data_IF_903491785336
#
_entry.id   IF_903491785336
#
_cell.length_a   1.000
_cell.length_b   1.000
_cell.length_c   1.000
_cell.angle_alpha   90.00
_cell.angle_beta   90.00
_cell.angle_gamma   90.00
#
_symmetry.space_group_name_H-M   'P 1'
#
loop_
_entity.id
_entity.type
_entity.pdbx_description
1 polymer ?
#
# COMPACT_ATOMS: atom_id res chain seq x y z
N UNK A 1 6.64 -9.66 10.61
CA UNK A 1 6.69 -7.53 10.98
C UNK A 1 7.92 -7.74 11.25
N UNK A 2 8.46 -6.60 11.21
CA UNK A 2 10.43 -5.92 11.48
C UNK A 2 9.76 -4.61 12.20
N UNK A 3 10.57 -3.95 13.39
CA UNK A 3 10.54 -2.55 13.94
C UNK A 3 12.01 -2.46 13.32
N UNK A 4 11.73 -1.11 12.99
CA UNK A 4 13.10 -0.51 12.75
C UNK A 4 12.98 1.14 13.50
N UNK A 5 14.11 1.72 13.88
CA UNK A 5 14.48 3.13 14.30
C UNK A 5 14.77 3.60 13.22
N UNK A 6 14.24 5.33 13.22
CA UNK A 6 14.43 6.08 12.59
C UNK A 6 14.40 7.56 12.94
N UNK A 7 15.48 8.37 13.29
CA UNK A 7 15.29 9.84 13.83
C UNK A 7 14.68 9.68 14.97
N UNK A 8 14.31 8.86 16.17
CA UNK A 8 14.25 9.01 16.96
C UNK A 8 12.95 8.11 17.33
N UNK A 9 12.20 7.76 16.11
CA UNK A 9 10.74 7.43 16.13
C UNK A 9 10.91 6.00 15.69
N UNK A 10 10.15 4.73 16.21
CA UNK A 10 9.90 3.35 16.70
C UNK A 10 9.09 3.28 14.76
N UNK A 11 9.30 2.73 13.98
CA UNK A 11 8.49 2.53 13.10
C UNK A 11 8.21 0.95 12.79
N UNK A 12 6.85 0.49 12.62
CA UNK A 12 6.41 -1.11 12.58
C UNK A 12 6.18 -1.53 10.84
N UNK A 13 7.21 -2.17 10.28
CA UNK A 13 6.76 -2.60 8.93
C UNK A 13 6.36 -4.05 8.77
N UNK A 14 4.89 -4.28 8.53
CA UNK A 14 4.55 -5.31 8.30
C UNK A 14 4.63 -5.91 6.46
N UNK A 15 4.03 -6.97 6.20
CA UNK A 15 4.59 -7.59 4.55
C UNK A 15 2.97 -8.73 4.74
N UNK A 16 2.43 -8.65 3.79
CA UNK A 16 1.89 -9.87 3.42
C UNK A 16 1.50 -9.55 1.97
N UNK A 17 1.74 -10.95 1.21
CA UNK A 17 1.58 -11.45 -0.01
C UNK A 17 0.20 -12.58 0.18
N UNK A 18 -0.46 -12.02 0.74
CA UNK A 18 -1.67 -12.54 1.00
C UNK A 18 -2.33 -11.81 -0.81
N UNK A 19 -2.95 -12.70 -1.86
CA UNK A 19 -3.94 -14.18 -1.08
C UNK A 19 -2.82 -15.45 -1.88
N UNK A 20 -2.16 -14.94 -2.61
CA UNK A 20 -0.72 -15.96 -3.21
C UNK A 20 0.01 -16.55 -2.16
N UNK A 21 0.56 -16.25 -1.34
CA UNK A 21 1.64 -17.21 -0.28
C UNK A 21 1.52 -16.39 0.84
N UNK A 22 1.53 -17.57 1.87
CA UNK A 22 1.54 -16.87 3.52
C UNK A 22 0.63 -16.93 3.85
N UNK A 23 0.34 -15.97 5.63
CA UNK A 23 -0.73 -15.86 6.39
C UNK A 23 -0.38 -14.27 6.57
N UNK A 24 -1.52 -14.00 7.16
CA UNK A 24 -0.85 -12.19 7.38
C UNK A 24 -0.47 -12.41 8.23
N UNK A 25 1.19 -11.28 8.54
CA UNK A 25 1.77 -10.88 9.53
C UNK A 25 1.58 -11.04 10.58
N UNK A 26 2.04 -11.65 11.67
CA UNK A 26 1.35 -11.71 13.41
C UNK A 26 1.65 -10.07 13.65
N UNK A 27 0.82 -10.30 14.67
CA UNK A 27 0.56 -8.52 14.97
C UNK A 27 0.53 -8.79 16.96
N UNK A 28 1.43 -8.52 17.33
CA UNK A 28 1.25 -8.14 18.89
C UNK A 28 -0.15 -7.45 19.44
N UNK A 29 -1.24 -7.89 19.54
CA UNK A 29 -2.38 -7.28 19.48
C UNK A 29 -3.07 -6.33 20.50
N UNK A 30 -2.10 -6.19 21.95
CA UNK A 30 -2.28 -5.58 22.47
C UNK A 30 -2.41 -3.65 22.14
N UNK A 31 -3.00 -3.98 20.70
CA UNK A 31 -3.43 -2.69 20.13
C UNK A 31 -1.95 -0.88 20.53
N UNK A 32 -0.99 -1.13 19.45
CA UNK A 32 0.04 0.15 19.62
C UNK A 32 0.89 0.02 20.70
N UNK A 33 1.79 -0.70 20.09
CA UNK A 33 3.06 0.04 21.85
C UNK A 33 3.89 0.79 21.38
N UNK A 34 3.27 1.92 21.87
CA UNK A 34 3.62 3.21 21.87
C UNK A 34 3.21 4.32 20.52
N UNK A 35 3.84 5.55 20.52
CA UNK A 35 3.38 6.22 19.47
C UNK A 35 3.93 5.56 17.74
N UNK A 36 4.47 4.46 17.88
CA UNK A 36 4.84 4.07 16.89
C UNK A 36 4.59 3.92 15.43
N UNK A 37 4.77 4.39 14.31
CA UNK A 37 4.28 4.42 12.70
C UNK A 37 4.46 3.24 12.53
N UNK A 38 2.99 2.49 12.02
CA UNK A 38 2.95 1.38 11.47
C UNK A 38 2.64 1.80 9.67
N UNK A 39 3.39 0.90 9.15
CA UNK A 39 3.73 0.58 7.68
C UNK A 39 3.48 -0.93 7.45
N UNK A 40 2.66 -1.29 6.25
CA UNK A 40 1.96 -2.37 5.69
C UNK A 40 2.64 -2.18 4.24
N UNK A 41 3.56 -3.13 3.81
CA UNK A 41 3.39 -3.87 2.56
C UNK A 41 2.80 -4.95 2.56
N UNK A 42 1.82 -4.50 1.16
CA UNK A 42 1.33 -5.52 0.54
C UNK A 42 1.68 -5.91 -1.16
N UNK A 43 1.14 -6.74 -1.44
CA UNK A 43 1.22 -7.03 -2.88
C UNK A 43 -0.21 -6.74 -3.44
N UNK A 44 -1.23 -6.57 -2.32
CA UNK A 44 -2.83 -6.00 -2.92
C UNK A 44 -3.46 -4.69 -2.34
N UNK A 45 -3.87 -4.17 -3.40
CA UNK A 45 -4.46 -3.21 -2.11
C UNK A 45 -5.69 -3.28 -1.32
N UNK A 46 -6.60 -4.59 -1.70
CA UNK A 46 -7.78 -4.66 -1.04
C UNK A 46 -7.20 -5.08 -0.01
N UNK A 47 -5.53 -5.47 0.76
CA UNK A 47 -5.36 -5.41 2.28
C UNK A 47 -5.41 -4.12 2.64
N UNK A 48 -5.83 -3.42 2.33
CA UNK A 48 -6.25 -1.93 3.33
C UNK A 48 -7.37 -2.60 4.03
N UNK A 49 -8.26 -2.88 3.86
CA UNK A 49 -9.24 -3.44 5.14
C UNK A 49 -8.70 -4.12 6.18
N UNK A 50 -7.94 -5.16 5.94
CA UNK A 50 -7.05 -6.04 7.01
C UNK A 50 -6.18 -4.80 7.82
N UNK A 51 -5.37 -3.71 6.74
CA UNK A 51 -4.06 -2.67 7.37
C UNK A 51 -5.47 -1.70 8.59
N UNK A 52 -6.50 -1.48 8.02
CA UNK A 52 -7.10 -0.54 8.68
C UNK A 52 -7.92 -1.20 9.84
N UNK A 53 -8.19 -2.59 9.76
CA UNK A 53 -8.91 -3.39 11.27
C UNK A 53 -7.85 -3.69 12.36
N UNK A 54 -6.02 -3.31 12.19
CA UNK A 54 -5.42 -3.40 12.66
C UNK A 54 -4.52 -2.20 13.17
N UNK A 55 -5.24 -0.65 12.79
CA UNK A 55 -4.59 0.29 12.58
C UNK A 55 -3.30 0.71 12.35
N UNK A 56 -2.92 -0.10 10.87
CA UNK A 56 -1.70 0.65 10.12
C UNK A 56 -1.94 2.45 9.88
N UNK A 57 -1.37 3.09 9.98
CA UNK A 57 -0.72 4.38 9.56
C UNK A 57 -0.85 4.66 7.78
N UNK A 58 -0.42 3.67 7.35
CA UNK A 58 0.23 3.52 6.04
C UNK A 58 0.02 2.10 5.24
N UNK A 59 -0.48 1.87 3.85
CA UNK A 59 -0.60 0.74 3.61
C UNK A 59 0.32 1.22 1.75
N UNK A 60 0.86 0.43 1.58
CA UNK A 60 1.95 0.63 0.30
C UNK A 60 1.23 -0.58 -0.70
N UNK A 61 0.83 -1.04 -1.62
CA UNK A 61 0.35 -1.80 -2.60
C UNK A 61 0.59 -1.31 -4.22
N UNK A 62 0.76 -2.71 -4.43
CA UNK A 62 1.35 -2.89 -6.22
C UNK A 62 -0.32 -3.76 -6.56
N UNK A 63 0.30 -4.56 -7.58
CA UNK A 63 -0.34 -5.33 -8.40
C UNK A 63 -1.08 -5.30 -9.48
N UNK A 64 -1.64 -3.79 -9.60
CA UNK A 64 -2.75 -3.79 -10.62
C UNK A 64 -1.97 -2.79 -11.53
N UNK A 65 -0.81 -2.74 -11.35
CA UNK A 65 -0.07 -1.51 -12.51
C UNK A 65 -0.86 -0.61 -13.05
N UNK A 66 -1.72 -0.23 -12.60
CA UNK A 66 -2.55 1.39 -12.79
C UNK A 66 -3.61 0.71 -13.61
N UNK A 67 -3.77 -0.86 -14.00
CA UNK A 67 -5.09 -1.27 -14.42
C UNK A 67 -4.68 -1.26 -16.15
N UNK A 68 -3.48 -1.23 -16.39
CA UNK A 68 -2.48 -1.61 -17.27
C UNK A 68 -3.05 -0.82 -19.05
N UNK A 69 -4.36 -0.91 -18.82
CA UNK A 69 -4.92 0.06 -20.50
C UNK A 69 -5.92 0.63 -19.58
N UNK A 70 -5.66 2.17 -19.83
CA UNK A 70 -6.65 3.49 -19.28
C UNK A 70 -7.09 4.04 -20.50
N UNK A 71 -8.64 4.28 -20.35
CA UNK A 71 -9.42 5.07 -21.79
C UNK A 71 -9.54 6.23 -21.27
N UNK A 72 -9.46 7.06 -22.05
CA UNK A 72 -9.27 8.58 -22.57
C UNK A 72 -11.36 8.72 -21.64
N UNK A 73 -11.29 9.25 -20.54
CA UNK A 73 -12.95 9.44 -19.87
C UNK A 73 -13.02 8.25 -18.84
N UNK A 74 -13.09 7.06 -19.55
CA UNK A 74 -13.54 5.35 -18.99
C UNK A 74 -12.71 5.04 -17.57
N UNK A 75 -11.13 5.62 -18.23
CA UNK A 75 -10.67 5.41 -16.61
C UNK A 75 -9.81 4.11 -17.00
N UNK A 76 -9.31 3.29 -16.04
CA UNK A 76 -8.63 1.97 -16.24
C UNK A 76 -9.83 0.44 -16.00
N UNK A 77 -9.83 -0.38 -16.96
CA UNK A 77 -10.51 -1.67 -16.92
C UNK A 77 -10.46 -2.68 -15.87
N UNK A 78 -8.96 -2.60 -15.43
CA UNK A 78 -8.83 -3.41 -14.36
C UNK A 78 -8.44 -2.51 -12.91
N UNK A 79 -8.39 -3.45 -12.01
CA UNK A 79 -8.39 -2.65 -10.65
C UNK A 79 -9.30 -1.76 -9.47
N UNK A 80 -10.08 -1.14 -10.79
CA UNK A 80 -11.48 -0.67 -10.09
C UNK A 80 -10.73 0.91 -9.29
N UNK A 81 -11.46 0.57 -8.34
CA UNK A 81 -11.40 2.17 -7.10
C UNK A 81 -9.83 2.01 -6.75
N UNK A 82 -9.38 1.05 -7.05
CA UNK A 82 -8.04 1.03 -6.06
C UNK A 82 -6.43 0.97 -7.38
N UNK A 83 -6.87 1.57 -8.40
CA UNK A 83 -5.74 1.15 -9.64
C UNK A 83 -4.82 1.36 -9.66
N UNK A 84 -4.72 2.60 -8.77
CA UNK A 84 -3.33 4.21 -8.60
C UNK A 84 -3.64 5.11 -7.94
N UNK A 85 -2.91 5.39 -7.00
CA UNK A 85 -2.87 6.63 -6.57
C UNK A 85 -2.70 6.65 -5.18
N UNK A 86 -3.51 7.89 -3.96
CA UNK A 86 -3.22 8.25 -2.87
C UNK A 86 -5.05 7.83 -2.51
N UNK A 87 -5.00 7.22 -1.24
CA UNK A 87 -6.08 6.64 -0.65
C UNK A 87 -6.39 7.23 0.28
N UNK A 88 -6.86 7.94 1.25
CA UNK A 88 -7.69 8.81 2.25
C UNK A 88 -9.00 7.40 3.28
N UNK A 89 -8.27 6.26 4.08
CA UNK A 89 -9.33 5.68 4.51
C UNK A 89 -9.00 5.43 6.21
N UNK A 90 -9.29 6.38 6.79
CA UNK A 90 -8.76 6.37 8.34
C UNK A 90 -9.51 5.07 8.85
N UNK A 91 -8.77 4.80 9.87
CA UNK A 91 -7.38 5.34 10.12
C UNK A 91 -6.07 5.64 9.54
N UNK A 92 -6.23 4.72 7.84
CA UNK A 92 -5.06 4.03 6.87
C UNK A 92 -5.08 5.23 5.71
N UNK A 93 -3.88 5.68 5.67
CA UNK A 93 -3.40 6.20 4.05
C UNK A 93 -3.13 4.56 3.30
N UNK A 94 -3.60 4.63 1.98
CA UNK A 94 -2.94 3.55 1.14
C UNK A 94 -2.68 4.07 0.11
N UNK A 95 -1.59 4.22 -0.47
CA UNK A 95 -1.04 4.52 -1.99
C UNK A 95 -0.84 3.28 -3.00
N UNK A 96 -1.31 3.32 -3.89
CA UNK A 96 -1.03 2.12 -5.05
C UNK A 96 -0.04 2.41 -6.14
N UNK A 97 0.69 2.06 -5.81
CA UNK A 97 1.84 2.41 -7.04
C UNK A 97 1.35 1.48 -8.54
N UNK A 98 1.68 2.33 -10.02
CA UNK A 98 1.93 1.66 -11.40
C UNK A 98 2.87 0.62 -11.47
N UNK A 99 3.96 1.10 -10.15
CA UNK A 99 4.87 -0.06 -10.99
C UNK A 99 6.00 -0.20 -12.13
N UNK A 100 7.55 0.02 -12.38
CA UNK A 100 8.19 -0.29 -13.05
C UNK A 100 7.86 -1.22 -14.62
N UNK A 101 7.28 -2.08 -14.33
CA UNK A 101 7.19 -3.36 -15.15
C UNK A 101 6.06 -4.03 -15.38
N UNK A 102 6.12 -4.69 -16.20
CA UNK A 102 4.54 -5.50 -16.31
C UNK A 102 4.52 -6.73 -17.26
N UNK A 103 3.67 -7.72 -16.50
CA UNK A 103 3.76 -9.32 -17.39
C UNK A 103 3.81 -9.30 -18.62
N UNK A 104 3.20 -8.69 -19.47
CA UNK A 104 2.95 -8.55 -20.61
C UNK A 104 2.96 -6.78 -21.02
N UNK A 105 3.78 -6.33 -22.31
CA UNK A 105 4.22 -4.96 -23.08
C UNK A 105 3.32 -3.48 -22.85
N UNK A 106 2.11 -4.40 -22.85
CA UNK A 106 0.87 -3.65 -23.09
C UNK A 106 0.38 -3.01 -21.72
N UNK A 107 0.87 -1.63 -22.10
CA UNK A 107 0.79 -0.51 -20.87
C UNK A 107 0.11 0.69 -22.19
N UNK A 108 -1.31 0.80 -22.14
CA UNK A 108 -2.04 1.95 -22.64
C UNK A 108 -2.85 2.92 -21.97
N UNK A 109 -2.19 4.22 -22.54
CA UNK A 109 -2.42 5.11 -21.55
C UNK A 109 -2.48 4.89 -19.60
N UNK A 110 -1.08 4.15 -19.47
CA UNK A 110 -1.08 3.42 -18.15
C UNK A 110 0.49 3.41 -18.12
N UNK A 111 1.31 5.04 -18.16
CA UNK A 111 3.18 4.92 -18.15
C UNK A 111 3.42 4.48 -16.53
N UNK A 112 4.14 3.85 -16.76
CA UNK A 112 5.02 3.36 -15.33
C UNK A 112 5.22 4.54 -14.12
N UNK A 113 5.52 4.72 -13.19
CA UNK A 113 6.04 5.47 -11.91
C UNK A 113 6.89 5.18 -10.53
N UNK A 114 7.51 6.01 -10.51
CA UNK A 114 8.31 5.84 -9.73
C UNK A 114 7.61 6.95 -8.35
N UNK A 115 7.27 6.49 -7.02
CA UNK A 115 6.95 8.02 -6.37
C UNK A 115 7.78 8.03 -5.02
N UNK A 116 8.13 9.23 -4.49
CA UNK A 116 8.25 9.53 -3.02
C UNK A 116 7.18 9.93 -2.12
N UNK A 117 7.36 8.91 -1.20
CA UNK A 117 6.50 9.34 -0.12
C UNK A 117 7.08 10.06 0.60
N UNK A 118 6.62 11.61 1.41
CA UNK A 118 7.15 12.03 2.55
C UNK A 118 6.34 12.14 3.39
N UNK A 119 6.94 11.60 4.73
CA UNK A 119 6.29 11.07 5.93
C UNK A 119 6.21 12.37 6.81
N UNK A 120 5.34 13.32 7.49
CA UNK A 120 5.83 13.96 8.54
C UNK A 120 5.42 13.68 9.34
N UNK A 121 5.66 13.84 11.16
CA UNK A 121 4.70 14.25 12.18
C UNK A 121 4.20 15.53 11.92
N UNK A 122 2.70 15.28 12.56
CA UNK A 122 2.48 16.17 13.43
C UNK A 122 3.45 16.92 14.33
N UNK A 123 3.92 17.96 14.25
CA UNK A 123 4.88 18.21 15.26
C UNK A 123 3.01 19.20 16.25
#
# INVERSE_FOLDING_TARGET
TETVNHAGQQILLAGTELPWAGEHPPLDDGTRVGSSLRILLTHLPQEVWWARRHHFDLALAGHLHGGQIRFPLLGPIIGGRFASGLFHLEPTVLHVGRGLGALAPLRFGCPPDVVKLVLRSPH
#
